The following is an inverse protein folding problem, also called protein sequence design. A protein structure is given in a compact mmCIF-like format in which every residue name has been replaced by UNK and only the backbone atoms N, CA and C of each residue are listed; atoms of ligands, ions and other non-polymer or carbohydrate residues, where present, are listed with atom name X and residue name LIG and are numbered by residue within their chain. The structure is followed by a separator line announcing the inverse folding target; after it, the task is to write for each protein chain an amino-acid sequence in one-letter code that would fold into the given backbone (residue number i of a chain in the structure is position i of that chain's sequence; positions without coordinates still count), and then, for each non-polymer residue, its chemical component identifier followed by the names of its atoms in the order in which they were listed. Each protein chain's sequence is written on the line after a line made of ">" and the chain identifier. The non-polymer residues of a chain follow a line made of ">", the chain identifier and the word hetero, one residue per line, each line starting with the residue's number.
data_IF_892373324675
#
_entry.id   IF_892373324675
#
_cell.length_a   1.000
_cell.length_b   1.000
_cell.length_c   1.000
_cell.angle_alpha   90.00
_cell.angle_beta   90.00
_cell.angle_gamma   90.00
#
_symmetry.space_group_name_H-M   'P 1'
#
loop_
_entity.id
_entity.type
_entity.pdbx_description
1 polymer ?
#
# COMPACT_ATOMS: atom_id res chain seq x y z
N UNK A 1 11.54 -19.54 -42.61
CA UNK A 1 12.70 -19.72 -42.28
C UNK A 1 12.35 -20.48 -41.19
N UNK A 2 13.21 -21.33 -40.49
CA UNK A 2 13.09 -21.98 -39.12
C UNK A 2 12.84 -21.51 -37.83
N UNK A 3 12.88 -20.08 -37.62
CA UNK A 3 12.01 -18.94 -36.92
C UNK A 3 10.95 -18.93 -36.52
N UNK A 4 9.88 -19.21 -37.25
CA UNK A 4 8.70 -19.17 -37.10
C UNK A 4 8.30 -20.69 -36.05
N UNK A 5 8.90 -21.44 -36.40
CA UNK A 5 8.48 -22.13 -35.29
C UNK A 5 8.17 -22.18 -33.63
N UNK A 6 9.46 -21.47 -33.21
CA UNK A 6 9.80 -21.19 -31.59
C UNK A 6 8.48 -20.20 -31.15
N UNK A 7 7.91 -19.49 -31.93
CA UNK A 7 6.90 -18.16 -31.67
C UNK A 7 5.45 -18.69 -31.93
N UNK A 8 4.88 -19.92 -32.10
CA UNK A 8 3.55 -20.29 -31.97
C UNK A 8 3.43 -20.66 -30.34
N UNK A 9 4.61 -21.25 -29.41
CA UNK A 9 3.89 -21.50 -28.33
C UNK A 9 3.95 -20.13 -27.09
N UNK A 10 4.53 -19.57 -27.46
CA UNK A 10 4.26 -18.30 -26.40
C UNK A 10 2.72 -17.37 -26.32
N UNK A 11 2.36 -17.27 -27.73
CA UNK A 11 0.73 -17.00 -27.61
C UNK A 11 0.09 -17.39 -26.28
N UNK A 12 -0.10 -18.85 -26.58
CA UNK A 12 -0.62 -19.86 -25.38
C UNK A 12 -0.40 -19.32 -24.12
N UNK A 13 0.81 -19.24 -24.02
CA UNK A 13 1.71 -19.46 -22.34
C UNK A 13 1.24 -17.49 -21.89
N UNK A 14 1.36 -17.00 -22.90
CA UNK A 14 0.95 -15.36 -22.37
C UNK A 14 -0.53 -15.41 -22.09
N UNK A 15 -1.98 -16.23 -22.70
CA UNK A 15 -3.16 -16.18 -22.64
C UNK A 15 -3.29 -16.66 -20.54
N UNK A 16 -2.52 -18.31 -21.17
CA UNK A 16 -2.70 -18.42 -19.91
C UNK A 16 -2.12 -17.77 -18.48
N UNK A 17 -1.20 -17.04 -18.92
CA UNK A 17 -0.67 -16.10 -17.84
C UNK A 17 -1.66 -15.08 -17.68
N UNK A 18 -1.78 -14.24 -18.42
CA UNK A 18 -2.94 -13.20 -18.56
C UNK A 18 -4.04 -13.88 -17.33
N UNK A 19 -4.82 -15.15 -17.81
CA UNK A 19 -5.96 -16.07 -16.96
C UNK A 19 -5.12 -16.20 -15.94
N UNK A 20 -4.06 -16.62 -15.24
CA UNK A 20 -3.36 -16.73 -13.98
C UNK A 20 -3.47 -15.09 -13.23
N UNK A 21 -3.49 -14.23 -13.94
CA UNK A 21 -3.45 -12.57 -13.37
C UNK A 21 -4.82 -12.65 -13.16
N UNK A 22 -5.57 -12.96 -13.95
CA UNK A 22 -7.30 -12.42 -13.66
C UNK A 22 -7.50 -12.95 -12.74
N UNK A 23 -7.29 -14.24 -12.11
CA UNK A 23 -7.63 -15.16 -10.79
C UNK A 23 -7.47 -14.56 -9.53
N UNK A 24 -5.52 -14.32 -10.00
CA UNK A 24 -5.32 -13.62 -8.92
C UNK A 24 -5.39 -12.14 -8.25
N UNK A 25 -5.39 -11.55 -9.36
CA UNK A 25 -5.87 -9.99 -8.97
C UNK A 25 -7.57 -10.33 -8.52
N UNK A 26 -8.32 -11.02 -9.02
CA UNK A 26 -9.94 -11.17 -8.42
C UNK A 26 -10.16 -11.45 -7.25
N UNK A 27 -9.25 -12.47 -7.01
CA UNK A 27 -9.05 -13.40 -5.64
C UNK A 27 -8.26 -12.83 -4.66
N UNK A 28 -7.41 -11.40 -4.79
CA UNK A 28 -6.93 -11.08 -3.33
C UNK A 28 -7.15 -9.94 -3.47
N UNK A 29 -7.45 -8.70 -4.64
CA UNK A 29 -7.69 -7.72 -4.22
C UNK A 29 -9.01 -7.47 -5.06
N UNK A 30 -10.04 -8.18 -5.68
CA UNK A 30 -11.19 -7.84 -6.34
C UNK A 30 -12.53 -7.73 -5.44
N UNK A 31 -12.48 -9.02 -4.20
CA UNK A 31 -13.16 -9.16 -3.36
C UNK A 31 -12.98 -8.27 -1.96
N UNK A 32 -14.41 -7.71 -2.10
CA UNK A 32 -14.78 -6.28 -0.94
C UNK A 32 -14.44 -6.51 0.30
N UNK A 33 -14.63 -7.84 0.42
CA UNK A 33 -14.31 -8.37 1.61
C UNK A 33 -12.82 -8.83 1.93
N UNK A 34 -12.38 -8.44 0.88
CA UNK A 34 -10.26 -8.69 1.11
C UNK A 34 -9.94 -7.45 1.94
N UNK A 35 -9.00 -7.61 3.01
CA UNK A 35 -8.73 -5.90 3.62
C UNK A 35 -7.94 -5.34 2.78
N UNK A 36 -6.94 -6.20 1.72
CA UNK A 36 -6.47 -5.98 0.81
C UNK A 36 -6.94 -5.32 -0.26
N UNK A 37 -8.60 -4.93 -0.45
CA UNK A 37 -8.86 -4.76 -1.26
C UNK A 37 -8.43 -3.32 -2.41
N UNK A 38 -8.71 -3.51 -3.28
CA UNK A 38 -8.13 -2.10 -4.30
C UNK A 38 -9.38 -1.97 -5.01
N UNK A 39 -9.85 -0.51 -5.26
CA UNK A 39 -10.56 -0.07 -5.92
C UNK A 39 -10.32 -0.35 -7.89
N UNK A 40 -11.13 -0.79 -8.52
CA UNK A 40 -10.41 -1.05 -10.01
C UNK A 40 -9.96 -2.32 -10.04
N UNK A 41 -9.49 -3.10 -9.48
CA UNK A 41 -9.22 -4.26 -9.09
C UNK A 41 -9.74 -5.50 -10.00
N UNK A 42 -11.18 -5.35 -10.08
CA UNK A 42 -12.64 -6.19 -10.60
C UNK A 42 -12.06 -5.53 -12.48
N UNK A 43 -12.44 -4.16 -12.31
CA UNK A 43 -12.52 -3.99 -13.73
C UNK A 43 -10.78 -4.34 -14.83
N UNK A 44 -9.74 -4.07 -13.83
CA UNK A 44 -8.08 -4.84 -14.12
C UNK A 44 -8.72 -6.46 -14.56
N UNK A 45 -9.05 -6.96 -13.50
CA UNK A 45 -8.92 -8.41 -14.12
C UNK A 45 -10.20 -8.57 -15.35
N UNK A 46 -11.35 -7.89 -15.37
CA UNK A 46 -12.39 -8.08 -17.01
C UNK A 46 -11.48 -8.07 -17.94
N UNK A 47 -10.60 -6.50 -18.26
CA UNK A 47 -9.67 -6.70 -18.83
C UNK A 47 -8.27 -7.63 -19.44
N UNK A 48 -7.97 -8.02 -18.12
CA UNK A 48 -6.95 -9.11 -18.69
C UNK A 48 -7.61 -10.52 -19.14
N UNK A 49 -8.97 -10.98 -18.80
CA UNK A 49 -9.03 -11.56 -19.24
C UNK A 49 -10.29 -11.86 -20.71
N UNK A 50 -10.78 -10.26 -20.95
CA UNK A 50 -10.82 -9.95 -22.25
C UNK A 50 -9.49 -10.06 -23.13
N UNK A 51 -8.42 -9.37 -22.88
CA UNK A 51 -7.16 -9.19 -23.65
C UNK A 51 -6.42 -10.70 -24.07
N UNK A 52 -6.83 -11.46 -22.96
CA UNK A 52 -6.41 -13.22 -23.40
C UNK A 52 -7.03 -14.12 -23.73
N UNK A 53 -8.76 -13.95 -23.85
CA UNK A 53 -9.52 -13.93 -24.96
C UNK A 53 -9.33 -13.81 -26.64
N UNK A 54 -9.20 -12.44 -26.25
CA UNK A 54 -8.50 -11.98 -27.96
C UNK A 54 -7.17 -12.26 -28.24
N UNK A 55 -6.39 -12.10 -27.55
CA UNK A 55 -5.16 -12.71 -28.29
C UNK A 55 -5.59 -14.19 -28.55
N UNK A 56 -6.05 -14.81 -27.66
CA UNK A 56 -6.30 -16.76 -28.30
C UNK A 56 -7.05 -16.86 -29.85
N UNK A 57 -7.62 -15.83 -29.64
CA UNK A 57 -8.85 -15.55 -31.24
C UNK A 57 -7.76 -15.03 -32.08
N UNK A 58 -7.25 -14.09 -31.82
CA UNK A 58 -6.11 -13.40 -32.96
C UNK A 58 -4.67 -14.48 -33.58
N UNK A 59 -4.43 -15.35 -32.07
CA UNK A 59 -3.50 -16.08 -32.70
C UNK A 59 -3.97 -17.87 -33.22
N UNK A 60 -5.54 -17.94 -33.32
CA UNK A 60 -6.20 -18.86 -33.80
C UNK A 60 -6.41 -18.80 -35.53
N UNK A 61 -6.65 -17.36 -35.61
CA UNK A 61 -6.79 -17.36 -36.90
C UNK A 61 -5.56 -16.44 -37.19
N UNK A 62 -4.68 -16.63 -37.08
CA UNK A 62 -2.88 -16.34 -37.39
C UNK A 62 -2.67 -14.63 -37.88
N UNK A 63 -3.43 -14.22 -36.99
CA UNK A 63 -3.36 -12.80 -37.29
C UNK A 63 -2.63 -12.21 -36.02
N UNK A 64 -0.64 -12.43 -36.37
CA UNK A 64 0.28 -11.84 -35.56
C UNK A 64 -0.18 -10.10 -34.85
N UNK A 65 -0.03 -9.12 -35.93
CA UNK A 65 -0.03 -8.08 -35.89
C UNK A 65 -1.26 -7.59 -34.95
N UNK A 66 -2.44 -8.11 -34.83
CA UNK A 66 -3.63 -8.19 -34.04
C UNK A 66 -3.40 -8.73 -32.57
N UNK A 67 -2.80 -9.63 -32.81
CA UNK A 67 -2.38 -9.93 -31.35
C UNK A 67 -1.41 -9.57 -30.91
N UNK A 68 -0.79 -8.85 -31.30
CA UNK A 68 0.25 -8.15 -30.68
C UNK A 68 -0.55 -6.48 -29.90
N UNK A 69 -1.03 -5.79 -31.08
CA UNK A 69 -1.92 -4.65 -30.41
C UNK A 69 -3.00 -5.28 -29.23
N UNK A 70 -3.77 -6.19 -29.54
CA UNK A 70 -4.94 -6.90 -28.59
C UNK A 70 -3.61 -7.10 -27.09
N UNK A 71 -2.38 -7.54 -27.38
CA UNK A 71 -2.08 -7.55 -25.86
C UNK A 71 -1.11 -5.86 -25.68
N UNK A 72 -1.20 -5.05 -26.59
CA UNK A 72 -0.24 -3.92 -25.90
C UNK A 72 -1.62 -2.97 -25.50
N UNK A 73 -3.10 -3.08 -26.05
CA UNK A 73 -3.65 -2.38 -25.49
C UNK A 73 -4.39 -2.99 -24.32
N UNK A 74 -4.73 -4.12 -23.85
CA UNK A 74 -5.15 -5.20 -22.47
C UNK A 74 -3.71 -4.20 -21.96
N UNK A 75 -2.89 -4.02 -21.86
CA UNK A 75 -1.43 -3.75 -20.93
C UNK A 75 -1.93 -2.05 -20.28
N UNK A 76 -2.05 -1.59 -21.76
CA UNK A 76 -1.90 0.18 -21.41
C UNK A 76 -3.51 0.07 -20.90
N UNK A 77 -4.78 -0.25 -20.80
CA UNK A 77 -6.18 -0.11 -20.30
C UNK A 77 -5.75 -0.90 -19.18
N UNK A 78 -5.30 -1.69 -18.38
CA UNK A 78 -4.64 -2.17 -17.36
C UNK A 78 -4.22 -1.31 -16.40
N UNK A 79 -3.17 -0.74 -16.84
CA UNK A 79 -2.18 0.26 -16.76
C UNK A 79 -3.09 1.84 -16.27
N UNK A 80 -4.12 2.31 -17.42
CA UNK A 80 -4.53 2.82 -16.80
C UNK A 80 -5.45 3.10 -15.65
N UNK A 81 -6.36 1.99 -15.97
CA UNK A 81 -7.15 1.70 -14.76
C UNK A 81 -6.87 1.66 -13.50
N UNK A 82 -5.25 0.90 -13.50
CA UNK A 82 -4.51 0.93 -11.60
C UNK A 82 -4.14 2.65 -11.65
N UNK A 83 -3.96 3.53 -12.63
CA UNK A 83 -3.31 4.78 -12.24
C UNK A 83 -4.45 5.90 -11.79
N UNK A 84 -5.71 5.66 -12.91
CA UNK A 84 -6.62 6.47 -12.77
C UNK A 84 -7.99 6.18 -11.42
N UNK A 85 -7.35 5.40 -11.10
CA UNK A 85 -8.20 4.15 -10.09
C UNK A 85 -7.52 3.72 -9.07
N UNK A 86 -6.92 2.76 -8.62
CA UNK A 86 -6.40 2.37 -8.19
C UNK A 86 -5.35 2.89 -7.25
N UNK A 87 -4.24 3.97 -8.09
CA UNK A 87 -3.37 4.88 -6.93
C UNK A 87 -4.38 5.64 -6.25
N UNK A 88 -5.45 6.57 -6.76
CA UNK A 88 -5.64 7.47 -5.39
C UNK A 88 -6.55 6.73 -4.43
N UNK A 89 -7.29 5.58 -5.00
CA UNK A 89 -7.42 4.60 -3.90
C UNK A 89 -6.27 4.46 -2.76
N UNK A 90 -5.37 3.60 -3.29
CA UNK A 90 -4.17 3.33 -2.54
C UNK A 90 -3.66 4.41 -1.40
N UNK A 91 -4.08 5.53 -1.71
CA UNK A 91 -3.19 6.77 -1.15
C UNK A 91 -3.74 6.69 0.06
N UNK A 92 -5.21 6.10 0.49
CA UNK A 92 -5.68 6.10 1.87
C UNK A 92 -5.02 5.10 2.63
N UNK A 93 -3.53 4.39 2.38
CA UNK A 93 -3.18 3.78 2.73
C UNK A 93 -1.67 4.38 3.14
N UNK A 94 -1.50 5.50 3.20
CA UNK A 94 -0.33 5.98 3.47
C UNK A 94 -0.15 7.03 4.44
N UNK A 95 0.09 6.29 5.65
CA UNK A 95 0.03 7.04 7.03
C UNK A 95 0.51 8.62 7.09
N UNK A 96 1.26 8.85 6.63
CA UNK A 96 2.26 10.43 6.80
C UNK A 96 1.33 11.53 6.65
N UNK A 97 0.56 11.70 5.46
CA UNK A 97 0.33 13.23 5.09
C UNK A 97 -0.76 13.30 6.25
N UNK A 98 -1.92 11.87 6.25
CA UNK A 98 -3.24 12.11 7.27
C UNK A 98 -2.25 12.29 9.19
N UNK A 99 -1.51 11.74 9.46
CA UNK A 99 -0.97 11.72 10.44
C UNK A 99 0.04 12.94 10.95
N UNK A 100 0.75 13.20 9.94
CA UNK A 100 1.33 14.80 9.84
C UNK A 100 0.04 15.86 10.13
N UNK A 101 -0.63 15.73 9.45
CA UNK A 101 -2.03 16.48 9.36
C UNK A 101 -2.81 16.59 10.98
N UNK A 102 -3.02 15.75 12.02
CA UNK A 102 -3.46 15.14 12.85
C UNK A 102 -1.96 15.98 13.96
N UNK A 103 -0.87 15.75 13.72
CA UNK A 103 0.05 16.59 14.45
C UNK A 103 0.01 18.14 14.79
N UNK A 104 -0.37 18.28 12.88
CA UNK A 104 -0.54 19.92 13.50
C UNK A 104 -1.39 20.41 14.13
N UNK A 105 -2.99 19.90 13.66
CA UNK A 105 -3.46 20.35 14.33
C UNK A 105 -3.74 20.15 15.99
N UNK A 106 -3.09 18.90 16.21
CA UNK A 106 -2.96 18.75 17.71
C UNK A 106 -2.03 19.87 18.64
N UNK A 107 -0.76 19.82 17.74
CA UNK A 107 0.07 21.11 18.59
C UNK A 107 0.61 21.57 17.28
N UNK A 108 1.04 22.57 16.91
CA UNK A 108 1.86 22.91 15.73
C UNK A 108 2.98 22.94 16.11
N UNK A 109 3.74 22.97 17.53
CA UNK A 109 4.91 23.03 17.80
C UNK A 109 5.19 21.44 18.78
N UNK A 110 4.24 21.07 19.22
CA UNK A 110 4.87 19.71 19.31
C UNK A 110 6.28 18.73 18.71
N UNK A 111 7.14 18.80 19.83
CA UNK A 111 7.93 17.17 19.19
C UNK A 111 7.47 16.14 18.88
N UNK A 112 7.87 16.01 17.43
CA UNK A 112 7.28 14.19 16.78
C UNK A 112 8.58 13.49 17.13
N UNK A 113 8.34 12.15 17.66
CA UNK A 113 9.11 11.47 17.74
C UNK A 113 8.56 10.05 16.42
N UNK A 114 9.18 9.43 15.68
CA UNK A 114 9.55 8.08 15.32
C UNK A 114 10.24 7.10 16.16
N UNK A 115 9.21 6.26 16.74
CA UNK A 115 9.48 5.23 17.61
C UNK A 115 9.53 3.27 16.84
N UNK A 116 10.87 3.25 16.40
CA UNK A 116 11.09 1.79 15.90
C UNK A 116 10.28 1.71 14.56
N UNK A 117 10.19 2.95 13.95
CA UNK A 117 9.87 2.98 12.87
C UNK A 117 10.33 4.53 11.77
N UNK A 118 10.41 3.90 10.27
CA UNK A 118 10.84 5.46 9.62
C UNK A 118 10.23 5.72 8.66
N UNK A 119 9.31 6.94 8.83
CA UNK A 119 8.76 7.69 7.96
C UNK A 119 9.10 9.19 8.01
N UNK A 120 10.60 9.03 6.75
CA UNK A 120 11.05 10.47 6.89
C UNK A 120 10.21 11.15 5.84
N UNK A 121 9.33 10.97 4.81
CA UNK A 121 8.87 12.19 4.65
C UNK A 121 7.57 12.85 5.48
N UNK A 122 7.77 13.03 6.66
CA UNK A 122 7.02 13.41 7.96
C UNK A 122 7.68 14.29 8.03
N UNK A 123 9.13 14.81 7.53
CA UNK A 123 9.50 15.96 8.09
C UNK A 123 8.97 16.63 7.03
N UNK A 124 8.99 16.07 5.64
CA UNK A 124 8.66 17.92 4.86
C UNK A 124 7.15 17.89 5.15
N UNK A 125 6.12 16.75 5.41
CA UNK A 125 4.83 17.21 6.10
C UNK A 125 4.85 18.65 7.34
N UNK A 126 5.76 18.25 8.10
CA UNK A 126 5.86 19.06 9.35
C UNK A 126 6.28 20.16 9.10
N UNK A 127 7.29 20.18 7.82
CA UNK A 127 8.40 21.43 7.91
C UNK A 127 9.77 21.70 8.85
N UNK A 128 9.53 20.70 9.42
CA UNK A 128 10.67 20.51 10.85
C UNK A 128 11.42 19.06 10.78
N UNK A 129 13.01 18.95 11.52
CA UNK A 129 13.26 17.86 11.85
C UNK A 129 11.94 17.09 13.03
N UNK A 130 12.49 15.86 12.56
CA UNK A 130 11.58 14.59 13.17
C UNK A 130 12.94 13.45 13.96
N UNK A 131 12.98 12.98 15.18
CA UNK A 131 13.74 12.42 15.79
C UNK A 131 13.31 10.82 15.84
N UNK A 132 14.41 10.17 15.34
CA UNK A 132 14.02 8.35 15.29
C UNK A 132 14.68 7.82 16.47
N UNK A 133 14.01 7.26 17.11
CA UNK A 133 14.47 6.43 18.09
C UNK A 133 14.33 5.06 18.18
N UNK A 134 15.43 4.16 18.83
CA UNK A 134 14.99 2.87 18.70
C UNK A 134 14.62 2.08 20.47
N UNK A 135 15.06 2.96 21.06
CA UNK A 135 15.43 2.59 22.50
C UNK A 135 14.20 3.06 23.32
N UNK A 136 13.52 1.93 24.19
CA UNK A 136 12.64 2.70 24.88
C UNK A 136 13.35 3.21 26.35
N UNK A 137 14.05 3.12 26.91
CA UNK A 137 14.69 4.11 27.59
C UNK A 137 14.84 5.36 27.29
N UNK A 138 15.29 5.55 25.93
CA UNK A 138 15.89 6.75 25.85
C UNK A 138 14.40 7.44 25.56
N UNK A 139 13.51 6.96 24.39
CA UNK A 139 12.30 7.70 24.55
C UNK A 139 11.56 7.88 25.82
N UNK A 140 11.55 7.21 26.83
CA UNK A 140 10.72 7.50 27.89
C UNK A 140 11.70 9.15 28.47
N UNK A 141 12.82 8.75 28.64
CA UNK A 141 13.67 10.39 28.73
C UNK A 141 13.02 11.47 27.43
N UNK A 142 12.49 11.56 26.62
CA UNK A 142 12.26 12.68 25.77
C UNK A 142 10.71 12.58 26.07
N UNK A 143 9.84 11.66 26.44
CA UNK A 143 8.62 11.89 27.00
C UNK A 143 8.27 12.57 27.86
N UNK A 144 8.95 12.24 28.54
CA UNK A 144 8.60 13.29 30.34
C UNK A 144 9.29 14.71 30.56
N UNK A 145 9.98 15.17 28.91
CA UNK A 145 10.48 16.31 29.50
C UNK A 145 9.15 17.47 29.00
N UNK A 146 9.41 18.62 29.43
CA UNK A 146 8.26 19.86 29.29
C UNK A 146 8.32 19.94 28.07
N UNK A 147 6.70 20.24 27.79
CA UNK A 147 6.08 20.05 26.68
C UNK A 147 5.30 19.38 26.11
N UNK A 148 4.81 19.29 24.84
CA UNK A 148 3.94 18.14 23.99
C UNK A 148 4.76 17.48 23.17
N UNK A 149 4.82 16.07 23.61
CA UNK A 149 5.47 15.17 22.52
C UNK A 149 4.31 14.28 22.10
N UNK A 150 4.67 14.03 20.41
CA UNK A 150 4.25 13.27 20.25
C UNK A 150 4.90 12.03 19.42
N UNK A 151 4.20 10.60 19.49
CA UNK A 151 4.96 9.63 19.15
C UNK A 151 4.44 8.82 18.30
N UNK A 152 5.10 8.69 17.13
CA UNK A 152 4.46 7.82 16.11
C UNK A 152 5.57 6.16 16.17
N UNK A 153 3.99 5.24 16.49
CA UNK A 153 4.73 3.86 16.45
C UNK A 153 3.97 2.76 15.65
N UNK A 154 4.17 1.89 15.87
CA UNK A 154 3.31 0.50 15.48
C UNK A 154 1.93 0.21 16.78
N UNK A 155 1.11 0.08 16.52
CA UNK A 155 -0.36 -0.53 17.04
C UNK A 155 0.39 -1.28 18.10
N UNK A 156 1.45 -2.27 17.54
CA UNK A 156 2.09 -3.45 18.52
C UNK A 156 2.67 -3.26 19.27
N UNK A 157 3.43 -1.81 19.56
CA UNK A 157 4.29 -1.12 20.18
C UNK A 157 3.90 -0.93 21.34
N UNK A 158 2.44 0.02 21.33
CA UNK A 158 1.85 0.72 21.89
C UNK A 158 1.62 0.31 23.63
N UNK A 159 1.60 -0.93 23.87
CA UNK A 159 1.05 -1.20 25.00
C UNK A 159 2.91 -0.95 26.01
N UNK A 160 3.87 -1.33 25.62
CA UNK A 160 5.26 -1.03 25.61
C UNK A 160 5.41 0.26 26.19
N UNK A 161 4.81 1.41 25.58
CA UNK A 161 4.65 3.09 26.00
C UNK A 161 3.84 3.52 26.90
N UNK A 162 2.37 2.46 26.90
CA UNK A 162 1.54 2.84 27.68
C UNK A 162 2.21 2.57 29.31
N UNK A 163 2.91 1.57 29.80
CA UNK A 163 3.43 1.14 30.89
C UNK A 163 4.60 2.15 31.10
N UNK A 164 5.05 3.33 30.45
CA UNK A 164 5.89 4.14 30.80
C UNK A 164 5.01 5.25 31.31
N UNK A 165 4.56 5.56 30.75
CA UNK A 165 3.55 6.65 31.29
C UNK A 165 2.31 6.92 30.89
N UNK A 166 1.15 8.25 31.58
CA UNK A 166 0.00 8.31 30.84
C UNK A 166 0.08 8.70 29.28
N UNK A 167 -0.64 7.78 28.45
CA UNK A 167 -0.89 8.52 26.90
C UNK A 167 -2.15 8.03 26.45
N UNK A 168 -1.76 9.41 25.15
CA UNK A 168 -3.28 9.09 24.64
C UNK A 168 -3.28 9.02 23.19
N UNK A 169 -4.18 8.13 22.54
CA UNK A 169 -3.87 8.08 20.89
C UNK A 169 -4.74 9.29 20.65
N UNK A 170 -4.00 10.19 19.51
CA UNK A 170 -4.25 11.47 19.14
C UNK A 170 -5.10 10.70 17.33
N UNK A 171 -4.48 10.01 16.71
CA UNK A 171 -4.68 9.58 15.61
C UNK A 171 -4.43 8.11 15.51
N UNK A 172 -5.32 7.25 14.25
CA UNK A 172 -4.38 5.92 13.73
C UNK A 172 -4.15 5.96 12.26
N UNK A 173 -3.34 5.07 11.31
CA UNK A 173 -3.85 5.00 9.97
C UNK A 173 -2.96 3.96 9.94
N UNK A 174 -3.57 3.40 8.63
CA UNK A 174 -3.50 1.97 8.40
C UNK A 174 -1.73 2.00 7.76
N UNK A 175 -0.94 1.19 7.73
CA UNK A 175 0.11 0.96 6.95
C UNK A 175 0.02 0.01 6.35
N UNK A 176 0.20 0.40 4.73
CA UNK A 176 0.50 -0.40 4.09
C UNK A 176 1.87 -0.82 3.53
N UNK A 177 1.95 -2.19 4.61
CA UNK A 177 3.76 -2.96 4.44
C UNK A 177 3.30 -4.15 3.86
N UNK A 178 3.23 -4.73 2.53
CA UNK A 178 2.82 -5.87 1.87
C UNK A 178 4.09 -5.97 1.26
N UNK A 179 4.33 -7.66 2.10
CA UNK A 179 4.84 -9.01 1.60
C UNK A 179 4.09 -9.44 1.16
N UNK A 180 3.88 -10.18 0.03
CA UNK A 180 3.39 -11.32 -1.12
C UNK A 180 2.74 -12.04 -0.25
N UNK A 181 3.33 -12.58 0.70
CA UNK A 181 2.87 -13.94 1.85
C UNK A 181 1.94 -13.10 2.64
N UNK A 182 2.12 -11.79 3.34
CA UNK A 182 1.28 -11.54 4.48
C UNK A 182 -0.19 -11.20 3.54
N UNK A 183 -0.29 -11.01 2.38
CA UNK A 183 -1.41 -11.01 1.30
C UNK A 183 -1.79 -11.97 1.04
N UNK A 184 -1.28 -13.56 0.85
CA UNK A 184 -1.86 -14.66 1.01
C UNK A 184 -2.23 -15.28 1.96
N UNK A 185 -1.29 -14.96 3.07
CA UNK A 185 -2.17 -15.31 4.31
C UNK A 185 -2.99 -14.71 5.24
N UNK A 186 -3.40 -13.44 4.40
CA UNK A 186 -4.94 -12.40 4.64
C UNK A 186 -4.45 -12.27 6.55
N UNK A 187 -3.13 -11.76 6.35
CA UNK A 187 -2.73 -11.12 7.70
C UNK A 187 -3.61 -9.47 7.68
N UNK A 188 -3.67 -9.28 8.95
CA UNK A 188 -3.95 -7.64 9.39
C UNK A 188 -3.39 -6.64 8.92
N UNK A 189 -3.66 -5.81 7.95
CA UNK A 189 -2.82 -4.58 8.05
C UNK A 189 -2.02 -3.92 9.21
N UNK A 190 -0.39 -3.75 9.23
CA UNK A 190 0.15 -3.30 10.59
C UNK A 190 -0.79 -1.77 10.69
N UNK A 191 -1.30 -1.02 11.98
CA UNK A 191 -1.49 0.10 12.49
C UNK A 191 -0.92 0.82 13.06
N UNK A 192 -0.31 2.34 12.28
CA UNK A 192 0.26 2.97 12.89
C UNK A 192 -0.13 4.35 13.75
N UNK A 193 0.13 4.29 14.89
CA UNK A 193 -0.68 5.27 16.51
C UNK A 193 0.14 6.49 16.01
N UNK A 194 -0.47 7.99 16.21
CA UNK A 194 -0.22 9.08 16.99
C UNK A 194 -0.21 9.04 18.04
N UNK A 195 0.83 9.41 19.23
CA UNK A 195 0.35 8.93 20.52
C UNK A 195 1.05 10.42 20.98
N UNK A 196 0.11 10.75 22.29
CA UNK A 196 0.65 12.61 23.02
C UNK A 196 0.62 11.97 24.28
N UNK A 197 1.91 12.59 24.69
CA UNK A 197 1.88 12.47 26.24
C UNK A 197 1.17 13.38 27.29
N UNK A 198 0.21 13.94 26.30
CA UNK A 198 -0.79 14.92 27.58
C UNK A 198 -2.18 14.59 26.83
N UNK A 199 -2.79 14.16 27.79
CA UNK A 199 -4.31 13.98 27.36
C UNK A 199 -5.44 14.57 27.57
N UNK A 200 -4.84 16.03 28.47
CA UNK A 200 -5.87 16.78 28.62
C UNK A 200 -5.54 17.97 27.41
N UNK A 201 -6.53 18.16 26.61
CA UNK A 201 -7.06 19.04 25.46
C UNK A 201 -8.10 18.65 24.16
#
# INVERSE_FOLDING_TARGET
>A
APEARGAHWTWPVVAVLLAAFFVGVRTLFGSGESQYYIRGAHTVSLILLAGGVALMVCWWTRQTLAAVLALGLTFAAANYVLVLVGLPYFERFKPVAPLSASALTRDPDARVIQYRVALPSMSWYLGRPIEEVLDAPVLQERFTRPGETLVLLRASDYASIQALAPTCVVARGPLFDVKLRSVIDGTAMPEMLLVSNRCER
#
